data_IF_173533764131
#
_entry.id   IF_173533764131
#
_cell.length_a   1.000
_cell.length_b   1.000
_cell.length_c   1.000
_cell.angle_alpha   90.00
_cell.angle_beta   90.00
_cell.angle_gamma   90.00
#
_symmetry.space_group_name_H-M   'P 1'
#
loop_
_entity.id
_entity.type
_entity.pdbx_description
1 polymer ?
#
# COMPACT_ATOMS: atom_id res chain seq x y z
N UNK A 1 12.87 21.50 23.38
CA UNK A 1 11.98 20.87 22.64
C UNK A 1 12.37 19.02 22.96
N UNK A 2 10.85 18.56 22.33
CA UNK A 2 10.64 16.91 22.42
C UNK A 2 11.65 16.36 21.19
N UNK A 3 12.71 15.42 21.85
CA UNK A 3 13.06 14.69 20.79
C UNK A 3 12.20 13.33 20.39
N UNK A 4 12.57 13.24 19.23
CA UNK A 4 11.81 11.98 18.59
C UNK A 4 12.51 11.06 17.95
N UNK A 5 12.92 9.61 18.46
CA UNK A 5 13.74 8.97 17.61
C UNK A 5 12.68 7.92 17.06
N UNK A 6 13.10 8.07 15.48
CA UNK A 6 12.84 7.20 14.66
C UNK A 6 12.83 6.08 14.02
N UNK A 7 12.32 5.29 13.73
CA UNK A 7 12.61 3.94 13.34
C UNK A 7 12.03 3.64 12.12
N UNK A 8 12.66 3.93 11.10
CA UNK A 8 12.14 3.11 9.49
C UNK A 8 12.31 4.61 8.57
N UNK A 9 13.25 4.78 7.88
CA UNK A 9 12.97 5.89 6.83
C UNK A 9 12.11 5.54 5.53
N UNK A 10 11.17 4.63 5.83
CA UNK A 10 10.02 4.38 4.62
C UNK A 10 9.50 5.44 4.27
N UNK A 11 8.30 5.49 3.60
CA UNK A 11 6.97 6.53 3.15
C UNK A 11 6.62 7.37 4.30
N UNK A 12 6.37 6.70 4.95
CA UNK A 12 5.77 7.44 6.06
C UNK A 12 6.61 7.67 6.93
N UNK A 13 7.85 7.06 7.50
CA UNK A 13 8.75 7.54 8.18
C UNK A 13 9.56 8.99 7.60
N UNK A 14 9.93 8.94 6.87
CA UNK A 14 10.05 10.40 5.73
C UNK A 14 9.23 11.12 5.97
N UNK A 15 7.97 10.88 5.59
CA UNK A 15 6.65 12.09 5.89
C UNK A 15 6.74 12.61 7.18
N UNK A 16 6.47 11.74 8.34
CA UNK A 16 6.34 12.12 9.69
C UNK A 16 7.62 12.43 10.10
N UNK A 17 9.03 12.36 9.88
CA UNK A 17 9.78 12.86 10.37
C UNK A 17 9.75 14.77 9.90
N UNK A 18 9.37 14.74 8.68
CA UNK A 18 9.02 16.45 7.91
C UNK A 18 8.07 16.97 8.69
N UNK A 19 7.07 16.41 9.14
CA UNK A 19 5.76 16.66 10.22
C UNK A 19 6.53 17.12 10.88
N UNK A 20 7.05 16.84 11.85
CA UNK A 20 7.79 16.96 13.37
C UNK A 20 8.58 17.76 13.30
N UNK A 21 9.54 17.85 12.47
CA UNK A 21 10.79 18.37 11.74
C UNK A 21 10.19 20.27 11.52
N UNK A 22 8.93 20.21 11.14
CA UNK A 22 8.56 21.16 10.79
C UNK A 22 7.14 22.15 12.41
N UNK A 23 7.32 21.15 13.04
CA UNK A 23 7.13 21.51 14.62
C UNK A 23 8.28 22.26 15.51
N UNK A 24 9.13 21.98 14.78
CA UNK A 24 10.61 22.46 16.03
C UNK A 24 11.07 21.16 16.77
N UNK A 25 10.10 19.81 16.81
CA UNK A 25 10.84 19.20 17.34
C UNK A 25 11.88 18.33 16.99
N UNK A 26 13.16 18.10 17.66
CA UNK A 26 14.12 17.26 17.45
C UNK A 26 14.05 15.98 17.13
N UNK A 27 14.29 15.44 15.38
CA UNK A 27 14.10 14.19 15.15
C UNK A 27 15.52 13.93 14.92
N UNK A 28 15.63 12.33 15.40
CA UNK A 28 16.97 11.41 14.85
C UNK A 28 15.58 10.07 13.98
N UNK A 29 15.62 10.01 12.92
CA UNK A 29 15.42 9.09 12.18
C UNK A 29 16.32 7.88 11.59
N UNK A 30 16.49 6.30 11.89
CA UNK A 30 17.39 5.69 11.64
C UNK A 30 16.12 4.71 10.21
N UNK A 31 17.43 4.24 9.62
CA UNK A 31 16.79 3.31 8.47
C UNK A 31 18.38 2.26 8.33
N UNK A 32 18.22 1.05 8.43
CA UNK A 32 18.44 -0.10 7.93
C UNK A 32 19.17 -0.09 6.84
N UNK A 33 18.76 0.47 5.98
CA UNK A 33 19.50 -0.24 4.57
C UNK A 33 20.25 1.31 4.47
N UNK A 34 21.02 1.13 3.26
CA UNK A 34 21.81 2.11 2.53
C UNK A 34 20.67 3.49 1.84
N UNK A 35 21.27 4.83 1.80
CA UNK A 35 20.66 5.63 1.58
C UNK A 35 20.21 5.48 -0.07
N UNK A 36 19.11 5.62 -0.50
CA UNK A 36 18.08 5.12 -1.65
C UNK A 36 18.98 6.41 -2.65
N UNK A 37 19.62 7.22 -2.45
CA UNK A 37 19.95 8.33 -3.67
C UNK A 37 21.68 8.01 -3.90
N UNK A 38 22.15 7.13 -3.11
CA UNK A 38 23.77 6.98 -3.34
C UNK A 38 24.25 5.83 -4.26
N UNK A 39 23.37 5.34 -4.55
CA UNK A 39 23.17 3.79 -5.22
C UNK A 39 22.48 2.86 -6.34
N UNK A 40 22.50 2.44 -7.28
CA UNK A 40 21.97 1.53 -7.96
C UNK A 40 20.98 0.74 -6.90
N UNK A 41 19.72 1.43 -6.76
CA UNK A 41 18.98 0.26 -6.00
C UNK A 41 18.67 -1.44 -5.97
N UNK A 42 19.84 -1.54 -5.26
CA UNK A 42 19.63 -3.03 -4.97
C UNK A 42 18.62 -3.55 -4.25
N UNK A 43 17.53 -4.36 -4.62
CA UNK A 43 16.88 -4.67 -4.41
C UNK A 43 15.29 -4.60 -4.40
N UNK A 44 14.81 -5.31 -5.68
CA UNK A 44 13.35 -5.69 -6.37
C UNK A 44 13.01 -4.25 -6.95
N UNK A 45 12.45 -4.63 -8.40
CA UNK A 45 11.86 -3.62 -8.89
C UNK A 45 10.84 -2.84 -8.02
N UNK A 46 10.67 -1.81 -7.85
CA UNK A 46 9.83 -1.38 -6.98
C UNK A 46 8.10 -1.55 -7.36
N UNK A 47 7.49 -1.51 -6.50
CA UNK A 47 6.21 -2.20 -6.73
C UNK A 47 5.59 -0.31 -7.01
N UNK A 48 5.10 0.06 -8.21
CA UNK A 48 4.48 1.06 -8.20
C UNK A 48 3.12 1.60 -7.30
N UNK A 49 2.89 2.47 -6.24
CA UNK A 49 1.97 2.45 -5.93
C UNK A 49 0.58 3.56 -6.05
N UNK A 50 -0.35 3.71 -5.57
CA UNK A 50 -1.56 3.56 -5.87
C UNK A 50 -1.59 4.78 -4.79
N UNK A 51 -1.17 6.69 -5.28
CA UNK A 51 -1.46 7.42 -4.28
C UNK A 51 -2.59 8.22 -4.97
N UNK A 52 -3.64 8.11 -3.70
CA UNK A 52 -5.48 8.96 -3.72
C UNK A 52 -5.16 9.89 -2.77
N UNK A 53 -6.53 10.61 -2.37
CA UNK A 53 -6.98 11.97 -2.10
C UNK A 53 -6.26 11.78 -0.83
N UNK A 54 -6.00 10.58 0.06
CA UNK A 54 -5.79 10.93 1.54
C UNK A 54 -4.22 10.59 1.89
N UNK A 55 -3.23 10.57 1.17
CA UNK A 55 -2.27 10.36 0.43
C UNK A 55 -1.98 11.86 -0.05
N UNK A 56 -2.18 12.42 -1.28
CA UNK A 56 -2.08 13.18 -1.71
C UNK A 56 -2.03 14.71 -0.35
N UNK A 57 -3.33 14.28 0.19
CA UNK A 57 -3.78 15.85 1.56
C UNK A 57 -2.62 15.56 2.30
N UNK A 58 -2.20 14.33 2.72
CA UNK A 58 -0.85 14.46 3.44
C UNK A 58 0.25 15.12 3.00
N UNK A 59 0.67 14.83 1.81
CA UNK A 59 1.94 15.91 1.38
C UNK A 59 1.51 16.82 0.94
N UNK A 60 0.24 17.56 0.74
CA UNK A 60 -0.25 18.79 0.78
C UNK A 60 0.02 19.99 2.45
N UNK A 61 -0.26 19.17 3.12
CA UNK A 61 0.03 19.34 4.49
C UNK A 61 1.34 19.86 4.82
N UNK A 62 2.53 19.75 4.15
CA UNK A 62 3.76 19.45 4.48
C UNK A 62 3.91 20.03 2.87
N UNK A 63 3.41 20.75 1.54
CA UNK A 63 3.89 21.68 0.84
C UNK A 63 4.78 20.92 -0.12
N UNK A 64 4.94 19.69 -0.06
CA UNK A 64 5.43 19.05 -0.58
C UNK A 64 4.65 17.68 -2.03
N UNK A 65 3.21 18.25 -2.43
CA UNK A 65 2.32 17.61 -3.46
C UNK A 65 2.75 17.71 -4.86
N UNK A 66 3.02 18.81 -4.98
CA UNK A 66 2.97 19.00 -6.58
C UNK A 66 4.94 18.80 -6.57
N UNK A 67 5.53 18.98 -6.03
CA UNK A 67 6.59 18.03 -5.85
C UNK A 67 6.46 16.30 -6.73
N UNK A 68 5.77 15.99 -5.39
CA UNK A 68 6.09 14.64 -5.11
C UNK A 68 5.46 13.80 -6.11
N UNK A 69 4.32 14.14 -6.99
CA UNK A 69 3.14 13.74 -8.00
C UNK A 69 3.49 14.31 -9.61
N UNK A 70 4.71 15.49 -9.26
CA UNK A 70 4.95 15.61 -10.78
C UNK A 70 5.35 14.37 -11.63
N UNK A 71 5.65 13.67 -11.37
CA UNK A 71 5.91 12.26 -12.51
C UNK A 71 5.05 11.13 -12.43
N UNK A 72 3.97 11.51 -11.25
CA UNK A 72 2.50 10.34 -11.14
C UNK A 72 1.59 11.11 -12.45
N UNK A 73 1.31 9.24 -12.60
CA UNK A 73 0.21 8.91 -13.73
C UNK A 73 -0.81 8.83 -13.70
N UNK A 74 -1.71 9.81 -14.24
CA UNK A 74 -3.26 9.68 -13.60
C UNK A 74 -3.96 8.18 -14.37
N UNK A 75 -3.92 7.13 -13.58
CA UNK A 75 -4.93 6.21 -13.82
C UNK A 75 -6.72 6.56 -13.50
N UNK A 76 -7.28 6.90 -14.83
CA UNK A 76 -8.98 7.25 -14.49
C UNK A 76 -10.18 5.96 -14.09
N UNK A 77 -9.68 4.79 -14.60
CA UNK A 77 -10.64 3.81 -14.42
C UNK A 77 -9.69 2.23 -15.11
N UNK A 78 -10.27 1.01 -14.59
CA UNK A 78 -9.76 -0.53 -15.01
C UNK A 78 -9.71 -0.32 -16.00
N UNK A 79 -8.62 -1.19 -16.91
CA UNK A 79 -8.66 -1.66 -18.13
C UNK A 79 -8.72 -3.35 -18.02
N UNK A 80 -9.82 -3.67 -17.77
CA UNK A 80 -10.14 -5.89 -17.93
C UNK A 80 -9.88 -6.37 -19.43
N UNK A 81 -9.15 -7.05 -18.74
CA UNK A 81 -8.47 -8.20 -20.01
C UNK A 81 -9.39 -9.29 -19.47
N UNK A 82 -10.96 -9.82 -20.27
CA UNK A 82 -11.11 -10.81 -20.06
C UNK A 82 -10.00 -11.91 -20.50
N UNK A 83 -10.88 -13.40 -19.85
CA UNK A 83 -10.44 -14.55 -20.11
C UNK A 83 -10.81 -14.70 -21.87
N UNK A 84 -9.67 -15.34 -22.39
CA UNK A 84 -9.61 -16.15 -23.86
C UNK A 84 -9.36 -15.61 -25.21
N UNK A 85 -8.92 -16.29 -25.76
CA UNK A 85 -7.57 -15.55 -27.16
C UNK A 85 -8.99 -14.50 -27.67
N UNK A 86 -8.49 -13.16 -27.98
CA UNK A 86 -9.20 -12.15 -28.50
C UNK A 86 -10.46 -11.78 -28.07
N UNK A 87 -10.38 -11.55 -26.35
CA UNK A 87 -11.45 -10.58 -25.92
C UNK A 87 -10.91 -9.60 -26.01
N UNK A 88 -12.34 -8.69 -26.20
CA UNK A 88 -11.86 -7.09 -26.44
C UNK A 88 -11.51 -6.76 -25.13
N UNK A 89 -10.70 -5.85 -24.63
CA UNK A 89 -10.46 -4.63 -23.25
C UNK A 89 -11.92 -4.06 -22.85
N UNK A 90 -12.15 -4.02 -21.65
CA UNK A 90 -13.06 -3.27 -21.51
C UNK A 90 -12.43 -2.20 -20.40
N UNK A 91 -13.08 -1.13 -20.84
CA UNK A 91 -12.45 -0.11 -19.81
C UNK A 91 -13.72 0.71 -18.37
N UNK A 92 -13.54 0.64 -17.43
CA UNK A 92 -14.60 0.91 -16.35
C UNK A 92 -13.93 2.00 -15.86
N UNK A 93 -14.62 3.28 -15.85
CA UNK A 93 -13.84 3.90 -14.55
C UNK A 93 -14.11 4.22 -13.47
N UNK A 94 -13.29 4.80 -12.68
CA UNK A 94 -13.70 4.52 -11.66
C UNK A 94 -14.49 5.39 -10.87
N UNK A 95 -15.12 6.81 -11.12
CA UNK A 95 -15.56 7.80 -10.75
C UNK A 95 -16.53 8.53 -11.78
N UNK A 96 -17.58 9.12 -11.64
CA UNK A 96 -18.23 9.95 -12.66
C UNK A 96 -17.90 11.16 -12.78
N UNK A 97 -16.90 11.72 -12.01
CA UNK A 97 -15.97 12.81 -12.15
C UNK A 97 -14.53 12.39 -12.82
N UNK A 98 -14.20 12.94 -13.80
CA UNK A 98 -13.21 12.49 -14.47
C UNK A 98 -12.21 13.22 -13.93
N UNK A 99 -12.29 13.80 -12.69
CA UNK A 99 -10.89 14.40 -12.05
C UNK A 99 -10.23 13.13 -10.67
N UNK A 100 -11.28 12.35 -10.95
CA UNK A 100 -11.37 11.46 -9.67
C UNK A 100 -10.83 10.29 -10.55
N UNK A 101 -9.24 10.65 -10.04
CA UNK A 101 -8.24 9.41 -10.83
C UNK A 101 -7.60 8.94 -9.05
N UNK A 102 -6.80 7.92 -9.40
CA UNK A 102 -5.45 7.25 -8.78
C UNK A 102 -4.69 7.49 -9.52
N UNK A 103 -3.61 7.72 -8.63
CA UNK A 103 -1.91 7.94 -9.62
C UNK A 103 -1.01 6.89 -9.25
N UNK A 104 -0.63 6.55 -10.51
CA UNK A 104 0.43 5.80 -10.10
C UNK A 104 1.81 6.23 -10.13
N UNK A 105 2.68 6.08 -9.01
CA UNK A 105 4.15 6.79 -8.58
C UNK A 105 4.75 5.84 -8.06
N UNK A 106 6.40 6.11 -8.46
CA UNK A 106 7.46 4.91 -8.05
C UNK A 106 7.62 5.09 -7.03
N UNK A 107 7.81 3.96 -6.03
CA UNK A 107 7.80 4.06 -4.51
C UNK A 107 9.23 4.50 -4.44
N UNK A 108 10.19 4.42 -4.52
CA UNK A 108 11.59 4.63 -4.63
C UNK A 108 11.38 6.56 -4.59
N UNK A 109 10.85 6.63 -6.06
CA UNK A 109 10.83 8.33 -6.30
C UNK A 109 10.14 9.08 -5.34
N UNK A 110 8.76 8.54 -4.63
CA UNK A 110 8.08 8.85 -3.59
C UNK A 110 8.80 9.09 -2.28
N UNK A 111 9.67 8.06 -2.14
CA UNK A 111 10.37 8.04 -0.45
C UNK A 111 11.60 8.75 -0.71
N UNK A 112 12.19 9.08 -2.01
CA UNK A 112 13.34 10.30 -1.64
C UNK A 112 12.89 11.62 -1.60
N UNK A 113 11.21 11.88 -2.17
CA UNK A 113 11.17 13.44 -2.25
C UNK A 113 10.61 13.71 -0.42
N UNK A 114 9.68 12.56 0.28
CA UNK A 114 9.42 12.42 1.50
C UNK A 114 10.64 12.61 2.36
N UNK A 115 12.10 11.95 2.45
CA UNK A 115 13.17 11.88 3.07
C UNK A 115 13.95 13.37 3.30
N UNK A 116 13.95 13.86 1.60
CA UNK A 116 14.29 15.01 1.19
C UNK A 116 13.57 16.62 1.88
N UNK A 117 12.33 16.06 2.13
CA UNK A 117 11.37 17.18 2.65
C UNK A 117 11.35 17.33 3.82
N UNK A 118 12.04 15.93 4.91
CA UNK A 118 12.19 15.86 6.19
C UNK A 118 13.49 16.35 6.15
N UNK A 119 14.34 16.61 5.67
CA UNK A 119 16.00 16.94 5.83
C UNK A 119 15.99 18.74 5.41
N UNK A 120 14.92 19.44 4.89
CA UNK A 120 15.01 20.75 4.97
C UNK A 120 14.81 21.20 6.43
N UNK A 121 14.17 20.32 7.09
CA UNK A 121 14.24 21.16 8.53
C UNK A 121 15.69 20.79 9.51
N UNK A 122 16.58 21.40 9.92
CA UNK A 122 17.90 21.20 10.62
C UNK A 122 17.73 20.62 11.70
N UNK A 123 16.47 20.63 12.55
CA UNK A 123 15.99 19.73 13.59
C UNK A 123 16.17 18.26 13.31
N UNK A 124 16.17 17.91 12.04
CA UNK A 124 15.93 16.24 11.67
C UNK A 124 17.03 15.89 11.13
N UNK A 125 17.72 14.88 11.75
CA UNK A 125 18.46 14.08 11.27
C UNK A 125 18.28 12.64 10.76
N UNK A 126 19.02 12.39 9.89
CA UNK A 126 18.71 10.86 8.70
C UNK A 126 20.03 9.81 9.05
N UNK A 127 19.89 8.97 9.66
CA UNK A 127 20.87 7.59 9.66
C UNK A 127 20.76 6.39 8.85
N UNK A 128 20.88 6.02 7.80
CA UNK A 128 20.88 4.73 7.16
C UNK A 128 22.05 4.37 7.59
N UNK A 129 21.77 2.55 7.01
CA UNK A 129 22.85 1.44 7.60
C UNK A 129 22.90 1.26 9.28
N UNK A 130 21.34 1.49 9.80
CA UNK A 130 21.05 1.64 11.17
C UNK A 130 19.93 0.28 11.31
N UNK A 131 19.99 -0.71 11.78
CA UNK A 131 19.17 -1.63 11.81
C UNK A 131 18.55 -1.73 13.50
N UNK A 132 17.11 -1.16 13.85
CA UNK A 132 16.98 -1.41 15.27
C UNK A 132 16.37 -2.88 15.48
N UNK A 133 16.94 -3.17 16.37
CA UNK A 133 16.84 -4.68 16.94
C UNK A 133 16.07 -4.77 18.32
N UNK A 134 15.80 -3.80 19.37
CA UNK A 134 14.97 -3.79 20.25
C UNK A 134 14.80 -2.72 20.79
N UNK A 135 13.87 -2.12 21.58
CA UNK A 135 13.25 -1.13 21.91
C UNK A 135 13.06 -0.84 23.76
N UNK A 136 13.82 -0.42 24.64
CA UNK A 136 13.69 -0.33 26.12
C UNK A 136 12.55 0.50 25.68
N UNK A 137 11.02 0.57 26.47
CA UNK A 137 9.81 1.17 26.54
C UNK A 137 9.51 2.50 27.16
N UNK A 138 10.44 1.89 28.33
CA UNK A 138 10.23 3.01 29.91
C UNK A 138 10.96 4.29 29.30
N UNK A 139 12.46 3.37 28.91
CA UNK A 139 13.33 4.41 28.25
C UNK A 139 13.28 5.39 27.50
N UNK A 140 12.33 4.90 26.46
CA UNK A 140 12.37 5.51 25.28
C UNK A 140 13.57 5.23 24.53
N UNK A 141 14.31 4.12 24.80
CA UNK A 141 15.76 4.00 23.81
C UNK A 141 15.80 2.86 23.10
N UNK A 142 16.53 2.82 21.68
CA UNK A 142 16.62 2.24 20.63
C UNK A 142 17.80 1.61 20.55
N UNK A 143 17.47 0.56 20.79
CA UNK A 143 18.80 -0.16 20.26
C UNK A 143 19.18 -0.83 18.95
N UNK A 144 20.21 0.02 18.56
CA UNK A 144 20.80 -0.33 17.15
C UNK A 144 21.71 -0.97 16.50
N UNK A 145 21.63 -1.89 15.16
CA UNK A 145 23.20 -2.34 14.45
C UNK A 145 23.87 -2.13 13.88
N UNK A 146 25.02 -1.34 14.01
CA UNK A 146 25.32 -0.79 12.23
C UNK A 146 25.97 -1.52 11.73
N UNK A 147 25.74 -1.75 10.48
CA UNK A 147 26.50 -2.60 9.39
C UNK A 147 27.18 -1.10 8.70
N UNK A 148 28.62 -1.00 9.20
CA UNK A 148 29.17 -0.41 8.19
C UNK A 148 29.93 -1.34 7.03
N UNK A 149 29.35 -1.29 5.69
CA UNK A 149 29.88 -2.08 4.32
C UNK A 149 31.24 -1.55 4.02
N UNK A 150 32.28 -1.43 4.79
CA UNK A 150 33.72 -0.95 4.12
C UNK A 150 33.60 -0.58 2.55
N UNK A 151 33.30 0.51 2.21
CA UNK A 151 33.42 1.12 0.95
C UNK A 151 34.73 0.53 0.07
N UNK A 152 34.65 -0.68 -0.27
CA UNK A 152 35.34 -1.43 -1.59
C UNK A 152 35.47 -1.03 -2.24
N UNK A 153 36.91 -0.33 -3.35
CA UNK A 153 36.71 0.04 -4.53
C UNK A 153 36.44 -0.65 -5.73
N UNK A 154 35.40 0.23 -6.27
CA UNK A 154 34.94 -0.19 -7.69
C UNK A 154 36.08 -0.96 -8.80
N UNK A 155 36.76 -1.98 -8.77
CA UNK A 155 37.69 -2.94 -10.14
C UNK A 155 38.01 -4.24 -9.33
N UNK A 156 37.67 -5.34 -9.21
CA UNK A 156 37.45 -6.69 -9.53
C UNK A 156 36.57 -7.80 -9.55
N UNK A 157 36.12 -7.84 -11.07
CA UNK A 157 34.57 -8.58 -11.05
C UNK A 157 35.23 -10.21 -11.23
N UNK A 158 36.45 -10.74 -10.48
CA UNK A 158 36.90 -12.01 -10.44
C UNK A 158 36.83 -12.65 -8.56
N UNK A 159 35.69 -12.06 -7.66
CA UNK A 159 35.93 -12.96 -6.55
C UNK A 159 34.79 -13.52 -6.66
N UNK A 160 35.30 -15.06 -6.65
CA UNK A 160 33.69 -15.68 -6.11
C UNK A 160 33.24 -15.57 -4.87
N UNK A 161 32.01 -16.04 -4.85
CA UNK A 161 31.48 -16.30 -3.44
C UNK A 161 31.70 -17.11 -2.19
N UNK A 162 32.94 -17.02 -2.03
CA UNK A 162 33.95 -18.26 -0.62
C UNK A 162 34.77 -17.88 -0.05
N UNK A 163 34.43 -16.70 -0.62
CA UNK A 163 35.54 -15.57 0.90
C UNK A 163 35.00 -14.48 1.49
N UNK A 164 33.85 -14.75 1.90
CA UNK A 164 33.26 -13.18 2.69
C UNK A 164 32.96 -13.60 3.54
N UNK A 165 33.52 -14.84 4.63
CA UNK A 165 33.74 -15.59 6.05
C UNK A 165 34.82 -14.89 6.81
N UNK A 166 35.40 -13.70 6.64
CA UNK A 166 36.76 -13.23 7.27
C UNK A 166 36.91 -11.68 7.14
N UNK A 167 36.04 -11.13 6.81
CA UNK A 167 36.09 -9.77 7.35
C UNK A 167 35.33 -9.29 8.09
N UNK A 168 36.11 -9.25 9.29
CA UNK A 168 35.74 -8.86 10.44
C UNK A 168 34.81 -7.13 10.90
N UNK A 169 33.68 -7.49 10.01
CA UNK A 169 32.94 -6.32 10.36
C UNK A 169 32.40 -6.48 11.87
N UNK A 170 32.46 -5.38 13.06
CA UNK A 170 31.99 -5.45 14.24
C UNK A 170 30.97 -5.02 14.25
N UNK A 171 29.89 -5.44 14.09
CA UNK A 171 28.43 -4.73 14.28
C UNK A 171 28.73 -4.01 15.66
N UNK A 172 28.87 -2.65 15.64
CA UNK A 172 28.58 -1.87 16.75
C UNK A 172 27.40 -1.47 17.17
N UNK A 173 26.55 -2.15 18.48
CA UNK A 173 25.63 -1.33 18.82
C UNK A 173 25.61 -0.48 19.41
N UNK A 174 24.39 0.73 19.04
CA UNK A 174 24.65 1.87 19.28
C UNK A 174 22.72 1.88 20.00
N UNK A 175 22.63 3.23 21.15
CA UNK A 175 21.41 3.40 21.44
C UNK A 175 21.19 4.72 21.16
N UNK A 176 19.97 4.94 21.24
CA UNK A 176 19.67 6.05 20.10
C UNK A 176 18.61 6.05 21.66
N UNK A 177 18.62 7.39 22.56
CA UNK A 177 17.56 7.56 23.51
C UNK A 177 16.69 9.58 22.74
N UNK A 178 15.32 9.18 22.95
CA UNK A 178 14.51 10.31 22.88
C UNK A 178 13.63 10.46 24.33
N UNK A 179 12.93 11.28 24.04
CA UNK A 179 11.75 11.66 24.50
C UNK A 179 10.47 10.77 24.24
N UNK A 180 10.52 10.56 23.19
CA UNK A 180 9.54 8.96 22.35
C UNK A 180 9.99 8.71 21.35
N UNK A 181 10.14 6.98 21.11
CA UNK A 181 10.39 6.05 19.76
C UNK A 181 9.05 6.13 18.98
N UNK A 182 8.70 6.01 17.52
CA UNK A 182 8.11 5.86 16.51
C UNK A 182 8.42 4.68 15.85
N UNK A 183 7.73 3.80 15.85
CA UNK A 183 8.04 2.85 14.88
C UNK A 183 6.98 3.08 13.63
N UNK A 184 8.04 3.18 12.65
CA UNK A 184 7.55 3.73 11.08
C UNK A 184 7.97 2.16 10.24
N UNK A 185 8.75 1.32 10.92
CA UNK A 185 9.34 0.61 10.20
C UNK A 185 8.54 -1.04 9.50
N UNK A 186 7.79 -0.79 9.54
CA UNK A 186 6.86 -1.69 8.33
C UNK A 186 6.38 -2.77 9.13
N UNK A 187 5.29 -3.56 8.16
CA UNK A 187 5.34 -5.17 8.51
C UNK A 187 5.80 -5.91 9.75
N UNK A 188 7.16 -5.91 9.62
CA UNK A 188 7.94 -6.65 10.26
C UNK A 188 8.91 -6.04 11.35
N UNK A 189 7.98 -4.84 12.20
CA UNK A 189 8.71 -3.69 12.79
C UNK A 189 9.42 -4.66 14.02
N UNK A 190 10.62 -4.42 14.26
CA UNK A 190 11.22 -4.20 15.82
C UNK A 190 10.44 -3.74 16.65
N UNK A 191 9.92 -2.31 16.40
CA UNK A 191 9.40 -1.90 17.89
C UNK A 191 7.94 -2.32 18.49
N UNK A 192 6.95 -2.87 17.67
CA UNK A 192 6.36 -3.28 17.91
C UNK A 192 6.49 -4.69 18.24
N UNK A 193 7.53 -5.53 18.15
CA UNK A 193 7.63 -6.65 18.57
C UNK A 193 8.52 -6.87 20.19
N UNK A 194 8.91 -5.48 20.25
CA UNK A 194 9.49 -5.04 21.64
C UNK A 194 8.47 -4.60 22.50
N UNK A 195 7.42 -4.05 21.82
CA UNK A 195 6.34 -3.24 22.47
C UNK A 195 5.39 -4.93 23.05
N UNK A 196 5.12 -6.38 22.28
CA UNK A 196 4.70 -7.04 22.34
C UNK A 196 5.44 -7.85 23.82
N UNK A 197 6.63 -7.97 23.20
CA UNK A 197 7.54 -8.63 24.33
C UNK A 197 7.35 -8.08 25.65
N UNK A 198 6.65 -6.48 25.99
CA UNK A 198 7.22 -5.90 27.16
C UNK A 198 5.79 -5.62 28.40
N UNK A 199 4.85 -5.40 27.03
CA UNK A 199 3.36 -5.29 27.16
C UNK A 199 2.72 -6.37 27.89
N UNK A 200 2.20 -6.49 29.04
CA UNK A 200 1.18 -7.65 29.14
C UNK A 200 -0.35 -7.40 28.61
N UNK A 201 -0.80 -8.28 28.06
CA UNK A 201 -2.17 -8.41 26.99
C UNK A 201 -1.92 -7.67 25.89
N UNK A 202 -0.85 -7.30 25.27
CA UNK A 202 -0.78 -7.05 24.00
C UNK A 202 -1.16 -7.80 22.88
N UNK A 203 -2.31 -6.88 22.36
CA UNK A 203 -2.86 -7.80 21.00
C UNK A 203 -2.21 -8.28 19.85
N UNK A 204 -1.89 -9.28 19.10
CA UNK A 204 -1.53 -9.50 17.77
C UNK A 204 -1.77 -10.25 17.07
N UNK A 205 -2.20 -10.04 15.98
CA UNK A 205 -2.77 -11.29 14.25
C UNK A 205 -1.93 -10.61 13.45
N UNK A 206 -1.44 -11.73 13.72
CA UNK A 206 -0.80 -11.79 12.07
C UNK A 206 -1.08 -12.63 11.57
N UNK A 207 -1.57 -12.57 9.89
CA UNK A 207 -2.74 -13.24 8.78
C UNK A 207 -1.96 -13.11 7.35
N UNK A 208 -1.54 -14.31 6.55
CA UNK A 208 -1.15 -14.43 5.70
C UNK A 208 -2.14 -15.03 4.69
N UNK A 209 -2.08 -14.50 3.41
CA UNK A 209 -2.97 -15.30 2.30
C UNK A 209 -2.37 -16.36 2.06
N UNK A 210 -3.24 -17.29 1.41
CA UNK A 210 -3.00 -18.11 0.73
C UNK A 210 -1.91 -17.81 -1.18
N UNK A 211 -1.98 -16.78 -1.04
CA UNK A 211 -1.96 -16.07 -2.23
C UNK A 211 -0.16 -15.51 -1.94
N UNK A 212 0.71 -15.68 -2.97
CA UNK A 212 1.81 -14.80 -2.88
C UNK A 212 1.56 -13.72 -3.86
N UNK A 213 2.82 -12.68 -4.43
CA UNK A 213 2.45 -12.02 -5.30
C UNK A 213 4.19 -12.19 -6.18
N UNK A 214 4.03 -11.89 -7.38
CA UNK A 214 5.49 -11.73 -8.33
C UNK A 214 5.35 -10.54 -9.07
N UNK A 215 6.34 -9.81 -9.03
CA UNK A 215 6.27 -8.86 -10.43
C UNK A 215 7.18 -9.11 -11.08
N UNK A 216 6.61 -8.45 -12.56
CA UNK A 216 7.11 -9.06 -14.16
C UNK A 216 7.14 -7.71 -14.42
N UNK A 217 7.36 -7.81 -15.87
CA UNK A 217 7.54 -6.21 -16.55
C UNK A 217 6.86 -6.31 -17.79
N UNK A 218 6.23 -4.99 -18.65
CA UNK A 218 5.56 -4.96 -19.47
C UNK A 218 6.79 -3.73 -20.26
N UNK A 219 8.14 -4.02 -20.96
CA UNK A 219 8.81 -2.76 -21.18
C UNK A 219 8.48 -1.64 -22.21
N UNK A 220 8.52 -0.59 -22.38
CA UNK A 220 8.41 0.63 -23.40
C UNK A 220 8.76 -0.41 -24.78
N UNK A 221 7.34 0.43 -25.73
CA UNK A 221 8.18 -0.36 -27.51
C UNK A 221 9.75 0.00 -27.69
N UNK A 222 10.01 -0.45 -28.62
CA UNK A 222 10.92 0.09 -29.02
C UNK A 222 11.69 1.48 -29.54
N UNK A 223 10.31 2.09 -29.97
CA UNK A 223 10.27 3.83 -29.79
C UNK A 223 10.09 4.53 -29.14
N UNK A 224 10.19 4.02 -27.40
CA UNK A 224 9.90 4.62 -26.34
C UNK A 224 8.53 4.88 -25.67
N UNK A 225 7.79 4.65 -26.79
CA UNK A 225 5.54 4.28 -26.48
C UNK A 225 5.93 3.58 -25.83
N UNK A 226 4.73 3.72 -25.30
CA UNK A 226 3.26 3.10 -23.92
C UNK A 226 2.88 1.81 -25.42
N UNK A 227 3.19 0.44 -24.20
CA UNK A 227 2.31 -0.85 -25.45
C UNK A 227 0.90 -1.02 -24.97
N UNK A 228 0.62 -0.16 -23.71
CA UNK A 228 -1.22 -0.07 -23.69
C UNK A 228 -1.35 1.03 -22.85
N UNK A 229 -2.55 1.45 -22.62
CA UNK A 229 -3.15 2.63 -22.24
C UNK A 229 -2.59 3.13 -20.96
N UNK A 230 -1.56 3.90 -20.90
CA UNK A 230 -0.96 4.44 -19.39
C UNK A 230 -2.09 5.41 -18.58
N UNK A 231 -3.41 5.44 -19.21
CA UNK A 231 -4.32 6.22 -17.90
C UNK A 231 -5.06 5.19 -17.46
N UNK A 232 -5.07 3.91 -16.70
CA UNK A 232 -5.45 2.90 -16.76
C UNK A 232 -5.07 1.64 -15.73
N UNK A 233 -5.36 1.67 -14.87
CA UNK A 233 -5.61 0.07 -14.17
C UNK A 233 -5.26 -0.94 -15.07
N UNK A 234 -4.67 -2.17 -15.73
CA UNK A 234 -4.50 -2.96 -16.30
C UNK A 234 -4.60 -4.32 -15.56
N UNK A 235 -5.86 -4.78 -15.58
CA UNK A 235 -6.66 -6.25 -14.22
C UNK A 235 -6.66 -7.10 -15.36
N UNK A 236 -6.02 -8.50 -15.50
CA UNK A 236 -6.35 -9.66 -15.74
C UNK A 236 -7.12 -10.64 -14.54
N UNK A 237 -8.02 -10.77 -14.53
CA UNK A 237 -9.22 -11.59 -13.54
C UNK A 237 -9.27 -12.99 -14.00
N UNK A 238 -8.91 -13.95 -13.11
CA UNK A 238 -8.88 -15.71 -13.39
C UNK A 238 -9.64 -16.18 -12.79
N UNK A 239 -10.53 -16.09 -12.00
CA UNK A 239 -11.10 -16.05 -10.85
C UNK A 239 -9.81 -16.86 -9.40
N UNK A 240 -9.10 -17.79 -9.49
CA UNK A 240 -8.48 -18.15 -8.42
C UNK A 240 -7.19 -16.97 -8.57
N UNK A 241 -6.64 -16.40 -9.26
CA UNK A 241 -5.58 -15.82 -9.33
C UNK A 241 -6.07 -14.20 -10.13
N UNK A 242 -4.76 -13.21 -10.57
CA UNK A 242 -4.76 -12.30 -11.06
C UNK A 242 -3.53 -11.65 -11.42
N UNK A 243 -3.37 -10.88 -12.75
CA UNK A 243 -2.51 -10.53 -12.95
C UNK A 243 -2.98 -8.81 -12.91
N UNK A 244 -2.51 -7.92 -11.98
CA UNK A 244 -2.36 -6.56 -12.89
C UNK A 244 -0.97 -5.36 -13.40
N UNK A 245 -1.68 -4.32 -13.72
CA UNK A 245 -0.10 -3.23 -14.29
C UNK A 245 -0.73 -1.75 -14.16
N UNK A 246 0.71 -1.28 -13.61
CA UNK A 246 0.85 0.09 -13.41
C UNK A 246 1.48 0.61 -14.42
N UNK A 247 1.40 1.84 -14.89
CA UNK A 247 2.17 2.69 -15.75
C UNK A 247 3.24 3.01 -14.87
N UNK A 248 4.62 3.21 -15.61
CA UNK A 248 5.62 3.57 -15.28
C UNK A 248 6.25 4.99 -15.85
N UNK A 249 6.81 6.11 -15.03
CA UNK A 249 7.30 7.11 -16.06
C UNK A 249 8.19 7.24 -17.20
N UNK A 250 8.97 5.82 -17.02
CA UNK A 250 9.36 5.37 -18.26
C UNK A 250 8.48 4.82 -19.39
N UNK A 251 7.92 4.88 -19.50
CA UNK A 251 6.89 3.83 -20.52
C UNK A 251 6.70 2.54 -20.50
N UNK A 252 6.87 2.19 -19.03
CA UNK A 252 6.76 0.76 -19.06
C UNK A 252 5.38 0.34 -18.35
N UNK A 253 5.20 -0.95 -17.82
CA UNK A 253 4.28 -1.42 -16.80
C UNK A 253 4.66 -2.31 -15.71
N UNK A 254 5.05 -1.79 -14.76
CA UNK A 254 4.98 -3.06 -13.66
C UNK A 254 3.71 -3.96 -13.10
N UNK A 255 4.15 -5.34 -13.10
CA UNK A 255 3.15 -6.41 -13.64
C UNK A 255 2.84 -6.60 -12.31
N UNK A 256 1.94 -7.23 -11.64
CA UNK A 256 2.32 -7.97 -10.44
C UNK A 256 0.96 -9.45 -10.50
N UNK A 257 1.15 -10.06 -10.20
CA UNK A 257 1.14 -11.68 -10.65
C UNK A 257 0.41 -12.03 -9.36
N UNK A 258 -0.76 -12.21 -8.56
CA UNK A 258 -1.20 -12.59 -7.56
C UNK A 258 -1.45 -14.12 -7.63
N UNK A 259 -1.25 -14.73 -7.15
CA UNK A 259 -1.43 -16.28 -7.38
C UNK A 259 -1.47 -17.27 -6.18
N UNK A 260 -1.74 -18.20 -5.87
CA UNK A 260 -1.52 -19.21 -4.78
C UNK A 260 -0.30 -19.96 -4.93
N UNK A 261 -0.20 -20.11 -3.79
CA UNK A 261 1.40 -20.59 -3.43
C UNK A 261 1.42 -22.38 -3.71
N UNK A 262 0.58 -23.04 -3.61
CA UNK A 262 0.06 -24.63 -3.65
C UNK A 262 -0.96 -24.93 -4.70
N UNK A 263 -0.99 -25.55 -4.59
CA UNK A 263 -2.23 -26.30 -5.56
C UNK A 263 -2.15 -26.76 -7.21
N UNK A 264 -3.08 -27.33 -7.37
CA UNK A 264 -3.07 -28.01 -8.98
C UNK A 264 -2.47 -27.17 -9.76
N UNK A 265 -2.72 -25.77 -9.63
CA UNK A 265 -2.06 -24.77 -10.70
C UNK A 265 -1.68 -23.43 -10.05
N UNK A 266 -0.33 -23.13 -9.36
CA UNK A 266 0.28 -22.71 -8.11
C UNK A 266 1.33 -22.46 -8.85
N UNK A 267 2.63 -21.08 -7.56
CA UNK A 267 3.83 -21.28 -8.31
C UNK A 267 4.74 -22.73 -7.35
N UNK A 268 4.12 -23.61 -6.95
CA UNK A 268 4.33 -24.74 -6.14
C UNK A 268 5.15 -25.44 -7.60
N UNK A 269 3.74 -25.31 -8.43
CA UNK A 269 3.64 -26.47 -9.77
C UNK A 269 3.89 -26.11 -10.81
N UNK A 270 4.45 -24.57 -10.68
CA UNK A 270 5.22 -24.04 -12.24
C UNK A 270 6.72 -23.88 -11.72
N UNK A 271 7.68 -24.75 -12.30
CA UNK A 271 9.24 -24.76 -11.99
C UNK A 271 9.87 -24.34 -12.94
N UNK A 272 9.60 -25.23 -14.40
CA UNK A 272 10.23 -24.56 -15.28
C UNK A 272 10.09 -23.85 -16.44
N UNK A 273 10.87 -23.17 -17.51
CA UNK A 273 9.95 -21.86 -18.19
C UNK A 273 9.12 -22.49 -19.28
N UNK A 274 9.18 -23.88 -19.38
CA UNK A 274 8.13 -24.47 -20.11
C UNK A 274 7.07 -24.35 -19.34
N UNK A 275 6.83 -24.55 -18.40
CA UNK A 275 5.38 -24.52 -17.55
C UNK A 275 5.16 -22.85 -16.88
N UNK A 276 6.11 -22.47 -16.87
CA UNK A 276 5.97 -20.84 -16.88
C UNK A 276 5.11 -20.05 -18.22
N UNK A 277 6.22 -20.35 -19.52
CA UNK A 277 5.57 -20.03 -20.67
C UNK A 277 4.22 -20.87 -20.86
N UNK A 278 3.69 -22.15 -20.69
CA UNK A 278 2.14 -22.32 -20.79
C UNK A 278 1.50 -21.97 -20.21
N UNK A 279 1.85 -21.46 -18.78
CA UNK A 279 0.69 -21.00 -18.15
C UNK A 279 0.10 -19.71 -18.83
N UNK A 280 1.25 -18.94 -18.71
CA UNK A 280 1.12 -17.51 -19.68
C UNK A 280 0.37 -17.40 -20.81
N UNK A 281 0.58 -18.13 -22.04
CA UNK A 281 -0.15 -18.40 -23.50
C UNK A 281 -1.45 -18.70 -22.94
N UNK A 282 -1.66 -19.53 -21.75
CA UNK A 282 -2.97 -20.14 -21.52
C UNK A 282 -4.02 -19.18 -21.24
N UNK A 283 -2.94 -18.50 -20.06
CA UNK A 283 -4.07 -17.39 -18.92
C UNK A 283 -3.69 -15.65 -19.40
N UNK A 284 -2.86 -15.51 -20.39
CA UNK A 284 -2.69 -14.02 -20.40
C UNK A 284 -1.67 -14.27 -21.77
N UNK A 285 -2.71 -14.62 -22.63
CA UNK A 285 -1.92 -14.65 -24.29
C UNK A 285 -2.24 -13.01 -25.13
N UNK A 286 -3.01 -12.56 -24.51
CA UNK A 286 -2.57 -11.02 -24.82
C UNK A 286 -1.48 -10.00 -24.59
N UNK A 287 -1.16 -10.76 -23.07
CA UNK A 287 0.24 -10.08 -22.42
C UNK A 287 1.69 -10.80 -22.41
N UNK A 288 1.27 -11.65 -22.63
CA UNK A 288 2.70 -12.39 -23.34
C UNK A 288 3.42 -11.86 -24.67
N UNK A 289 3.15 -11.41 -25.97
CA UNK A 289 3.72 -10.66 -26.73
C UNK A 289 4.79 -9.55 -26.15
N UNK A 290 4.36 -8.71 -25.11
CA UNK A 290 4.63 -7.55 -24.67
C UNK A 290 5.54 -7.98 -23.22
N UNK A 291 5.86 -8.90 -23.00
CA UNK A 291 6.54 -9.31 -21.65
C UNK A 291 7.60 -10.05 -22.50
N UNK A 292 8.85 -9.53 -23.16
CA UNK A 292 9.69 -9.95 -23.70
C UNK A 292 10.73 -10.75 -22.76
N UNK A 293 10.99 -10.30 -21.16
CA UNK A 293 11.67 -10.38 -20.15
C UNK A 293 10.68 -11.41 -18.86
N UNK A 294 9.62 -12.37 -19.45
CA UNK A 294 8.95 -12.76 -19.12
C UNK A 294 9.32 -13.89 -18.07
N UNK A 295 10.28 -14.93 -18.72
CA UNK A 295 11.00 -16.15 -18.01
C UNK A 295 12.26 -15.38 -16.87
N UNK A 296 12.99 -14.30 -17.30
CA UNK A 296 13.54 -13.98 -16.31
C UNK A 296 13.38 -13.06 -15.29
N UNK A 297 12.16 -12.37 -15.30
CA UNK A 297 11.60 -11.86 -14.39
C UNK A 297 11.00 -12.81 -12.99
N UNK A 298 10.37 -13.72 -14.08
CA UNK A 298 9.46 -15.29 -13.00
C UNK A 298 10.56 -16.06 -12.38
N UNK A 299 12.08 -15.80 -12.96
CA UNK A 299 13.27 -16.59 -12.36
C UNK A 299 13.82 -15.91 -11.33
N UNK A 300 13.81 -14.50 -11.47
CA UNK A 300 14.89 -13.96 -10.47
C UNK A 300 14.24 -12.94 -9.20
N UNK A 301 12.60 -12.63 -10.11
CA UNK A 301 12.50 -11.88 -9.39
C UNK A 301 11.72 -12.44 -7.67
N UNK A 302 12.09 -12.37 -6.64
CA UNK A 302 11.14 -12.89 -4.85
C UNK A 302 9.50 -13.09 -5.27
N UNK A 303 9.06 -14.12 -4.47
CA UNK A 303 7.27 -14.54 -4.51
C UNK A 303 7.37 -13.91 -3.25
N UNK A 304 6.99 -12.63 -3.21
CA UNK A 304 6.19 -11.90 -2.13
C UNK A 304 4.88 -12.45 -1.01
N UNK A 305 5.01 -12.74 -0.17
CA UNK A 305 3.88 -12.99 0.86
C UNK A 305 2.97 -11.82 0.82
N UNK A 306 1.71 -12.43 0.93
CA UNK A 306 0.63 -11.41 1.34
C UNK A 306 0.14 -11.06 3.25
N UNK A 307 0.64 -10.19 3.36
CA UNK A 307 0.22 -10.26 5.22
C UNK A 307 -0.63 -9.19 5.77
N UNK A 308 -1.18 -9.58 6.61
CA UNK A 308 -2.26 -8.63 6.91
C UNK A 308 -2.11 -8.57 8.69
N UNK A 309 -1.99 -7.36 9.34
CA UNK A 309 -1.11 -6.88 10.75
C UNK A 309 -2.19 -6.35 11.36
N UNK A 310 -2.84 -6.86 12.31
CA UNK A 310 -3.57 -6.19 13.62
C UNK A 310 -2.84 -6.23 15.09
N UNK A 311 -2.88 -5.14 15.33
CA UNK A 311 -2.06 -5.15 16.80
C UNK A 311 -3.04 -4.11 17.74
N UNK A 312 -2.93 -3.86 19.09
CA UNK A 312 -3.12 -3.43 20.67
C UNK A 312 -2.52 -3.29 21.41
N UNK A 313 -2.07 -2.20 21.85
CA UNK A 313 -2.61 -0.68 21.57
C UNK A 313 -1.33 -0.70 20.70
N UNK A 314 -1.75 0.63 20.25
CA UNK A 314 -0.13 1.23 19.06
C UNK A 314 0.69 2.28 20.04
N UNK A 315 0.58 2.27 21.27
CA UNK A 315 1.42 3.15 22.03
C UNK A 315 1.78 2.58 23.42
N UNK A 316 2.81 2.90 24.16
CA UNK A 316 3.25 2.64 25.74
C UNK A 316 3.18 4.04 25.87
N UNK A 317 2.38 4.69 27.00
CA UNK A 317 2.35 6.10 28.06
C UNK A 317 2.58 6.64 26.72
N UNK A 318 3.51 7.54 27.12
CA UNK A 318 4.16 9.09 26.65
C UNK A 318 5.25 8.43 25.57
N UNK A 319 5.52 7.17 25.86
CA UNK A 319 7.13 6.47 25.15
C UNK A 319 7.49 6.25 24.13
N UNK A 320 6.14 5.04 23.40
CA UNK A 320 6.28 4.57 22.28
C UNK A 320 4.86 4.90 21.59
N UNK A 321 5.36 4.74 20.37
CA UNK A 321 3.73 4.88 19.30
C UNK A 321 4.51 4.37 18.17
N UNK A 322 3.41 3.60 17.39
CA UNK A 322 3.38 2.63 16.00
C UNK A 322 2.88 3.85 15.20
N UNK A 323 3.17 3.76 13.93
CA UNK A 323 2.81 4.18 12.92
C UNK A 323 2.75 3.50 11.62
N UNK A 324 1.43 3.63 10.63
CA UNK A 324 1.69 3.12 9.49
C UNK A 324 1.78 1.62 9.45
N UNK A 325 2.45 1.21 8.47
CA UNK A 325 2.41 -0.73 8.32
C UNK A 325 2.97 -1.56 10.01
N UNK A 326 3.71 -0.73 10.71
CA UNK A 326 4.11 -1.04 11.66
C UNK A 326 3.11 -1.51 12.75
N UNK A 327 1.93 -0.59 13.01
CA UNK A 327 0.83 -0.67 13.75
C UNK A 327 -0.55 -1.76 12.82
N UNK A 328 -0.63 -1.80 11.70
CA UNK A 328 -1.71 -1.85 10.55
C UNK A 328 -1.33 -2.32 8.87
N UNK A 329 -0.48 -2.83 8.48
CA UNK A 329 -0.03 -3.41 7.42
C UNK A 329 -0.77 -4.24 7.12
N UNK A 330 -1.76 -3.99 5.93
CA UNK A 330 -3.08 -4.46 4.56
C UNK A 330 -2.33 -4.93 3.51
N UNK A 331 -2.72 -6.10 3.04
CA UNK A 331 -3.13 -6.72 1.46
C UNK A 331 -3.04 -5.25 0.93
N UNK A 332 -2.42 -5.09 -0.86
CA UNK A 332 -1.91 -4.48 -1.44
C UNK A 332 -3.75 -3.85 -2.35
N UNK A 333 -4.85 -4.64 -2.30
CA UNK A 333 -5.63 -4.89 -3.42
C UNK A 333 -6.67 -3.85 -3.48
N UNK A 334 -6.78 -2.77 -2.23
CA UNK A 334 -7.43 -1.43 -2.66
C UNK A 334 -6.34 -0.52 -2.70
N UNK A 335 -5.32 -0.13 -2.72
CA UNK A 335 -4.27 0.49 -3.35
C UNK A 335 -4.21 1.18 -1.92
N UNK A 336 -4.62 1.03 -0.72
CA UNK A 336 -5.15 2.02 0.64
C UNK A 336 -3.84 2.27 1.78
N UNK A 337 -2.62 1.25 1.86
CA UNK A 337 -2.06 0.89 2.55
C UNK A 337 -0.86 2.52 3.02
N UNK A 338 -0.52 2.69 1.55
CA UNK A 338 0.57 3.97 1.79
C UNK A 338 -0.45 4.96 1.82
N UNK A 339 -2.10 5.15 1.52
CA UNK A 339 -2.51 6.25 1.69
C UNK A 339 -3.35 6.11 3.49
N UNK A 340 -3.44 5.10 3.71
CA UNK A 340 -3.34 5.09 5.31
C UNK A 340 -2.96 5.56 6.44
N UNK A 341 -0.94 4.95 5.69
CA UNK A 341 -0.12 5.50 6.71
C UNK A 341 0.56 6.77 6.62
N UNK A 342 -0.18 7.73 5.40
CA UNK A 342 -0.03 9.22 4.97
C UNK A 342 -0.88 9.46 6.29
N UNK A 343 -2.19 9.33 5.94
CA UNK A 343 -3.30 9.99 7.09
C UNK A 343 -2.85 10.13 8.43
N UNK A 344 -2.32 8.41 8.58
CA UNK A 344 -1.80 8.23 10.17
C UNK A 344 -0.68 9.57 10.33
N UNK A 345 -0.04 10.02 9.68
CA UNK A 345 1.30 11.06 9.38
C UNK A 345 0.32 12.15 10.59
N UNK A 346 -0.48 12.24 9.27
CA UNK A 346 -1.50 13.99 9.62
C UNK A 346 -1.95 14.01 10.59
N UNK A 347 -2.80 12.74 11.07
CA UNK A 347 -3.59 12.86 12.27
C UNK A 347 -2.99 12.77 13.68
N UNK A 348 -1.48 11.50 13.67
CA UNK A 348 -0.80 11.88 14.64
C UNK A 348 0.11 13.73 14.83
N UNK A 349 0.32 14.12 13.83
CA UNK A 349 0.72 15.34 13.89
C UNK A 349 -1.05 15.95 14.65
N UNK A 350 -1.58 16.21 14.19
CA UNK A 350 -2.86 16.90 14.54
C UNK A 350 -3.09 16.75 16.01
N UNK A 351 -3.09 15.41 16.46
CA UNK A 351 -3.39 14.53 18.01
C UNK A 351 -1.97 15.83 18.93
N UNK A 352 -1.01 15.82 18.30
CA UNK A 352 0.58 16.29 18.68
C UNK A 352 -0.05 17.76 19.31
N UNK A 353 -0.56 18.82 18.23
CA UNK A 353 -0.73 19.87 18.54
C UNK A 353 -2.02 20.02 19.29
N UNK A 354 -3.07 19.59 18.87
CA UNK A 354 -3.96 19.44 20.13
C UNK A 354 -4.03 18.63 21.49
N UNK A 355 -3.03 18.41 21.94
CA UNK A 355 -2.26 18.09 23.36
C UNK A 355 -1.03 18.11 23.27
N UNK A 356 -0.23 19.43 23.21
CA UNK A 356 1.11 19.78 23.23
C UNK A 356 2.08 19.58 24.42
N UNK A 357 1.14 19.55 25.44
CA UNK A 357 1.85 19.24 27.29
C UNK A 357 1.65 18.11 27.35
N UNK A 358 0.83 16.84 26.86
CA UNK A 358 0.50 15.76 27.00
C UNK A 358 0.65 14.92 25.99
N UNK A 359 1.75 14.26 25.93
CA UNK A 359 2.16 13.20 24.48
C UNK A 359 1.20 12.35 24.94
N UNK A 360 0.87 11.13 26.02
CA UNK A 360 0.56 10.36 26.28
C UNK A 360 -1.08 10.17 25.49
N UNK A 361 -1.89 11.60 25.94
CA UNK A 361 -3.01 11.66 25.37
C UNK A 361 -3.34 12.17 23.72
N UNK A 362 -1.96 12.40 23.25
CA UNK A 362 -2.02 12.65 21.91
C UNK A 362 -1.67 11.20 21.49
N UNK A 363 -0.89 10.67 21.50
CA UNK A 363 -0.84 9.08 20.90
C UNK A 363 -2.45 7.90 21.49
N UNK A 364 -2.55 8.71 22.72
CA UNK A 364 -4.30 7.87 22.90
C UNK A 364 -4.85 8.02 21.89
N UNK A 365 -5.28 9.37 21.57
CA UNK A 365 -6.50 10.31 20.59
C UNK A 365 -6.29 9.84 19.48
N UNK A 366 -4.78 9.65 18.75
CA UNK A 366 -4.39 9.11 17.61
C UNK A 366 -4.97 7.82 17.22
N UNK A 367 -4.68 6.77 18.71
CA UNK A 367 -5.12 5.66 18.29
C UNK A 367 -6.52 5.16 18.26
N UNK A 368 -7.25 6.18 19.14
CA UNK A 368 -8.73 6.19 18.89
C UNK A 368 -9.11 6.59 17.61
N UNK A 369 -8.54 7.35 16.86
CA UNK A 369 -9.18 7.58 15.79
C UNK A 369 -8.68 6.70 14.78
N UNK A 370 -7.51 6.17 14.62
CA UNK A 370 -7.03 5.31 13.52
C UNK A 370 -7.18 3.77 13.44
N UNK A 371 -7.20 3.14 15.11
CA UNK A 371 -7.41 2.14 14.80
C UNK A 371 -8.57 1.17 14.34
N UNK A 372 -9.65 2.05 14.50
CA UNK A 372 -10.64 1.48 13.93
C UNK A 372 -11.40 1.46 12.45
N UNK A 373 -10.56 2.69 11.68
CA UNK A 373 -10.28 3.02 10.49
C UNK A 373 -9.37 2.01 9.89
N UNK A 374 -8.49 1.25 10.27
CA UNK A 374 -7.48 0.54 9.99
C UNK A 374 -7.67 -1.05 9.90
N UNK A 375 -8.15 -1.58 10.89
CA UNK A 375 -9.52 -2.71 11.14
C UNK A 375 -10.35 -2.81 9.59
N UNK A 376 -11.07 -1.41 9.63
CA UNK A 376 -11.98 -2.04 8.34
C UNK A 376 -11.06 -1.87 7.42
N UNK A 377 -9.94 -1.17 7.03
CA UNK A 377 -9.19 -1.14 6.15
C UNK A 377 -9.09 -2.35 5.57
N UNK A 378 -8.44 -3.10 6.94
CA UNK A 378 -7.70 -4.43 6.18
C UNK A 378 -9.04 -5.09 5.88
N UNK A 379 -10.18 -5.47 6.29
CA UNK A 379 -11.82 -5.66 5.88
C UNK A 379 -11.63 -5.16 4.53
N UNK A 380 -11.77 -4.39 4.12
CA UNK A 380 -12.20 -4.33 2.69
C UNK A 380 -11.26 -4.47 1.92
N UNK A 381 -10.08 -4.26 2.49
CA UNK A 381 -8.92 -4.69 1.21
C UNK A 381 -8.85 -6.35 0.96
N UNK A 382 -8.99 -6.80 1.99
CA UNK A 382 -9.62 -8.14 1.79
C UNK A 382 -10.53 -8.82 0.46
N UNK A 383 -11.61 -7.89 1.46
CA UNK A 383 -12.84 -7.92 0.33
C UNK A 383 -12.60 -7.34 -1.36
N UNK A 384 -12.13 -6.39 -1.24
CA UNK A 384 -11.74 -5.90 -2.67
C UNK A 384 -10.82 -7.06 -3.36
N UNK A 385 -10.12 -7.72 -2.75
CA UNK A 385 -9.31 -8.87 -3.41
C UNK A 385 -10.39 -9.91 -4.01
N UNK A 386 -11.17 -10.27 -3.37
CA UNK A 386 -12.07 -11.52 -4.05
C UNK A 386 -13.10 -10.92 -5.24
N UNK A 387 -13.53 -9.51 -4.71
CA UNK A 387 -14.01 -8.98 -6.26
C UNK A 387 -13.24 -8.43 -7.13
N UNK A 388 -12.34 -8.14 -7.21
CA UNK A 388 -11.55 -8.48 -7.95
C UNK A 388 -11.03 -9.28 -8.86
N UNK A 389 -10.62 -10.26 -8.47
CA UNK A 389 -10.29 -11.68 -8.41
C UNK A 389 -11.85 -12.60 -9.33
N UNK A 390 -12.61 -12.25 -8.29
CA UNK A 390 -13.92 -13.17 -8.78
C UNK A 390 -14.91 -12.96 -9.63
N UNK A 391 -15.15 -11.72 -9.03
CA UNK A 391 -16.60 -10.54 -9.36
C UNK A 391 -16.44 -9.53 -10.86
N UNK A 392 -15.41 -9.22 -11.48
CA UNK A 392 -15.38 -8.19 -12.32
C UNK A 392 -15.08 -8.68 -13.54
N UNK A 393 -15.48 -9.69 -13.64
CA UNK A 393 -15.64 -10.17 -14.74
C UNK A 393 -17.56 -10.97 -15.30
N UNK A 394 -18.11 -10.84 -13.88
CA UNK A 394 -19.45 -11.27 -14.28
C UNK A 394 -20.45 -10.15 -14.37
N UNK A 395 -21.19 -10.21 -15.04
CA UNK A 395 -22.23 -9.51 -16.10
C UNK A 395 -23.09 -8.77 -14.62
N UNK A 396 -23.48 -9.34 -13.46
CA UNK A 396 -24.09 -9.01 -12.42
C UNK A 396 -23.73 -7.99 -11.77
N UNK A 397 -22.28 -8.03 -11.10
CA UNK A 397 -21.43 -7.47 -11.14
C UNK A 397 -21.12 -6.05 -11.48
N UNK A 398 -21.03 -6.03 -12.72
CA UNK A 398 -20.88 -4.90 -14.20
C UNK A 398 -22.36 -4.28 -13.65
N UNK A 399 -23.72 -4.79 -13.72
CA UNK A 399 -24.66 -3.73 -13.88
C UNK A 399 -25.25 -3.45 -12.70
N UNK A 400 -24.71 -4.11 -11.09
CA UNK A 400 -24.59 -3.00 -10.00
C UNK A 400 -23.65 -2.06 -10.28
N UNK A 401 -22.15 -1.93 -10.65
CA UNK A 401 -21.67 -1.11 -10.87
C UNK A 401 -22.12 0.18 -11.79
N UNK A 402 -22.85 -0.47 -12.48
CA UNK A 402 -23.74 0.79 -13.63
C UNK A 402 -24.61 1.32 -12.58
N UNK A 403 -24.97 0.52 -12.40
CA UNK A 403 -26.50 0.91 -11.39
C UNK A 403 -25.72 2.08 -10.09
N UNK A 404 -24.20 1.94 -9.45
CA UNK A 404 -23.90 2.59 -8.51
C UNK A 404 -23.44 4.06 -8.91
N UNK A 405 -23.11 4.20 -10.10
CA UNK A 405 -22.78 5.32 -11.57
C UNK A 405 -24.12 6.30 -11.36
N UNK A 406 -25.13 5.56 -11.96
CA UNK A 406 -26.50 6.00 -12.08
C UNK A 406 -26.50 6.79 -10.52
N UNK A 407 -27.02 6.02 -9.80
CA UNK A 407 -27.37 6.66 -8.26
C UNK A 407 -26.23 7.56 -8.04
N UNK A 408 -25.07 7.36 -8.34
CA UNK A 408 -24.32 8.53 -8.17
C UNK A 408 -24.88 9.87 -8.70
N UNK A 409 -25.11 9.49 -9.98
CA UNK A 409 -25.00 10.56 -10.61
C UNK A 409 -26.36 11.46 -10.66
N UNK A 410 -27.36 10.09 -10.30
CA UNK A 410 -28.85 10.79 -10.12
C UNK A 410 -28.88 11.57 -8.28
N UNK A 411 -28.09 10.98 -8.00
CA UNK A 411 -28.59 11.60 -6.37
C UNK A 411 -26.84 12.18 -5.79
N UNK A 412 -26.44 13.23 -6.12
CA UNK A 412 -25.23 13.78 -5.46
C UNK A 412 -24.96 14.18 -4.23
N UNK A 413 -24.41 13.72 -3.47
CA UNK A 413 -24.12 13.75 -2.11
C UNK A 413 -24.76 13.05 -1.17
N UNK A 414 -25.80 12.33 -1.71
CA UNK A 414 -26.92 11.15 -0.93
C UNK A 414 -26.26 9.79 -1.21
N UNK A 415 -26.18 9.44 -2.44
CA UNK A 415 -25.19 7.91 -2.99
C UNK A 415 -24.23 8.12 -3.23
N UNK A 416 -23.50 8.01 -2.39
CA UNK A 416 -21.84 7.60 -2.83
C UNK A 416 -21.35 5.89 -2.94
N UNK A 417 -20.98 5.63 -3.67
CA UNK A 417 -20.57 4.34 -3.85
C UNK A 417 -19.30 4.21 -3.07
N UNK A 418 -19.07 2.67 -2.07
CA UNK A 418 -17.49 2.69 -0.83
C UNK A 418 -16.36 2.94 -1.80
N UNK A 419 -16.46 2.61 -3.64
CA UNK A 419 -15.06 2.70 -3.93
C UNK A 419 -14.57 4.55 -4.20
N UNK A 420 -15.64 5.02 -4.39
CA UNK A 420 -15.45 6.54 -4.34
C UNK A 420 -15.76 7.49 -2.88
N UNK A 421 -16.03 6.63 -1.61
CA UNK A 421 -15.53 7.19 -0.45
C UNK A 421 -14.52 6.66 -0.01
N UNK A 422 -13.85 5.48 -0.23
CA UNK A 422 -12.52 5.04 0.37
C UNK A 422 -11.43 6.13 -0.34
N UNK A 423 -11.62 5.70 -1.72
CA UNK A 423 -10.40 6.05 -2.31
C UNK A 423 -10.11 7.66 -2.90
N UNK A 424 -11.39 8.33 -3.53
CA UNK A 424 -11.47 9.89 -3.15
C UNK A 424 -12.31 10.62 -2.41
N UNK A 425 -12.04 10.48 -1.46
CA UNK A 425 -13.27 11.27 -0.32
C UNK A 425 -11.77 10.91 1.12
N UNK A 426 -11.91 11.74 1.93
CA UNK A 426 -11.92 11.77 3.39
C UNK A 426 -12.26 10.79 4.58
N UNK A 427 -13.72 10.60 4.10
CA UNK A 427 -14.63 10.07 4.82
C UNK A 427 -13.88 8.83 5.73
N UNK A 428 -14.10 8.57 7.10
CA UNK A 428 -13.24 7.69 7.86
C UNK A 428 -13.50 6.12 7.27
N UNK A 429 -12.71 5.42 6.86
CA UNK A 429 -12.88 4.05 6.39
C UNK A 429 -13.85 2.92 7.02
N UNK A 430 -14.22 2.76 8.48
CA UNK A 430 -15.39 2.78 9.04
C UNK A 430 -16.38 3.19 9.02
N UNK A 431 -16.19 4.55 8.48
CA UNK A 431 -17.87 5.53 8.01
C UNK A 431 -18.34 5.01 6.73
N UNK A 432 -17.50 4.89 5.81
CA UNK A 432 -17.29 4.87 4.43
C UNK A 432 -18.04 2.95 4.49
N UNK A 433 -16.92 2.20 5.12
CA UNK A 433 -18.08 1.30 5.38
C UNK A 433 -19.56 0.77 5.67
N UNK A 434 -19.68 1.46 6.71
CA UNK A 434 -20.99 1.37 7.24
C UNK A 434 -22.09 2.34 6.61
N UNK A 435 -21.71 3.61 5.93
CA UNK A 435 -22.52 4.28 4.70
C UNK A 435 -22.81 3.49 3.54
N UNK A 436 -22.08 2.45 3.05
CA UNK A 436 -22.44 1.53 2.15
C UNK A 436 -23.17 0.55 2.21
N UNK A 437 -23.11 0.10 3.48
CA UNK A 437 -23.65 -1.06 3.95
C UNK A 437 -25.12 -0.41 4.23
N UNK A 438 -25.76 0.28 4.57
CA UNK A 438 -27.14 1.38 4.79
C UNK A 438 -27.72 1.63 3.22
N UNK A 439 -26.54 2.06 2.24
CA UNK A 439 -27.41 2.25 1.44
C UNK A 439 -27.67 1.20 0.28
N UNK A 440 -26.78 -0.04 0.41
CA UNK A 440 -26.88 -1.42 -0.10
C UNK A 440 -28.16 -1.40 0.37
N UNK A 441 -28.71 -1.72 2.07
CA UNK A 441 -30.14 -2.19 2.62
C UNK A 441 -31.09 -1.16 2.31
N UNK A 442 -30.69 -0.11 2.30
CA UNK A 442 -31.94 0.96 1.57
C UNK A 442 -32.48 0.43 0.03
N UNK A 443 -31.46 0.28 -0.61
CA UNK A 443 -31.55 -0.39 -2.16
C UNK A 443 -32.45 -1.03 -2.29
N UNK A 444 -32.36 -2.33 -1.13
CA UNK A 444 -32.37 -3.64 -1.52
C UNK A 444 -34.17 -3.34 -0.83
N UNK A 445 -34.40 -2.57 -0.29
CA UNK A 445 -35.71 -2.31 0.60
C UNK A 445 -36.22 -1.85 -0.75
N UNK A 446 -35.87 -0.98 -1.01
CA UNK A 446 -36.82 -0.31 -1.97
C UNK A 446 -36.95 -1.27 -3.27
N UNK A 447 -36.27 -1.98 -3.78
CA UNK A 447 -36.50 -2.44 -4.62
C UNK A 447 -37.40 -3.45 -4.61
N UNK A 448 -37.36 -3.85 -3.12
CA UNK A 448 -38.50 -5.56 -2.98
C UNK A 448 -40.11 -4.55 -2.70
N UNK A 449 -39.75 -3.23 -2.26
CA UNK A 449 -41.10 -2.74 -2.44
C UNK A 449 -41.79 -2.32 -3.50
N UNK A 450 -40.91 -2.11 -4.45
CA UNK A 450 -40.90 -1.61 -6.03
C UNK A 450 -41.50 -2.49 -6.44
N UNK A 451 -40.83 -3.92 -6.78
CA UNK A 451 -41.19 -5.39 -6.99
C UNK A 451 -42.69 -6.04 -6.75
N UNK A 452 -42.80 -5.62 -5.28
CA UNK A 452 -44.40 -5.94 -4.82
C UNK A 452 -45.60 -5.66 -5.55
N UNK A 453 -45.37 -3.99 -5.64
CA UNK A 453 -45.91 -2.82 -5.93
C UNK A 453 -46.67 -3.23 -7.51
N UNK A 454 -45.23 -3.70 -7.99
CA UNK A 454 -45.68 -4.03 -9.65
C UNK A 454 -46.50 -5.21 -9.82
N UNK A 455 -45.89 -6.36 -8.94
CA UNK A 455 -46.84 -7.57 -9.29
C UNK A 455 -47.99 -7.31 -8.71
N UNK A 456 -48.36 -7.10 -7.41
CA UNK A 456 -49.57 -6.27 -7.32
C UNK A 456 -50.69 -5.59 -8.46
N UNK A 457 -50.20 -4.84 -8.87
CA UNK A 457 -50.78 -4.05 -10.71
C UNK A 457 -51.10 -4.59 -11.28
N UNK A 458 -49.86 -6.19 -11.70
CA UNK A 458 -50.04 -6.97 -12.79
C UNK A 458 -51.44 -7.78 -12.53
N UNK A 459 -51.45 -8.31 -11.36
CA UNK A 459 -52.91 -9.05 -10.68
C UNK A 459 -53.88 -8.77 -11.10
N UNK A 460 -53.94 -7.46 -10.57
CA UNK A 460 -55.12 -6.17 -10.22
C UNK A 460 -55.50 -6.34 -11.78
N UNK A 461 -54.68 -5.99 -12.94
CA UNK A 461 -54.88 -5.39 -14.47
C UNK A 461 -55.53 -7.21 -14.64
N UNK A 462 -54.82 -8.58 -14.19
CA UNK A 462 -55.56 -9.64 -14.51
C UNK A 462 -56.77 -9.95 -14.41
N UNK A 463 -57.34 -9.68 -13.11
CA UNK A 463 -58.42 -9.84 -12.71
C UNK A 463 -59.68 -8.88 -13.25
N UNK A 464 -59.33 -7.99 -13.82
CA UNK A 464 -60.10 -7.08 -14.23
C UNK A 464 -60.62 -7.79 -15.74
#
# INVERSE_FOLDING_TARGET
MAKFVLIGSGLAGGLLAAYLGRRGFDVDLYERRADPREGNIVGGRSINLAISTRGIHALEQIGIADEALRHAIPMRGRMIHPAGAGARTIFTPYDVDPKNCINSIGRGALNTAVIEAAQRYPNVRVYFNHKCTDVDLDSATAHLETSFVAAGSPQDESVRMADVSAANSENQIISAHGDAVIGVDGAFSAVRQSMQMQISGFEYNESYLAHGYKELTIPPAPDGSWRMEKNALHIWPRKSFMMIALPNPDSSFTCTLFWEFEGQRSFATTKTDDDVRRFFEEEFPDAVPLMPTLLDDFKNNPTGSLVTIRCAPWFYRDKVCLVGDAAHAVVPFYGQGMNAAFEDCFVLDECLKEFPDNRERAFAEYFSRRKVNADALADLAIGNFIEMRDKTASKTFRAKKKLDHLLEAALPGIYLPLYTMVTFTRIPYAQAERRAKRQDRMLYVTLIAAGIIIVSLLVHLIAR
#
